data_IF_798516193482
#
_entry.id   IF_798516193482
#
_cell.length_a   1.000
_cell.length_b   1.000
_cell.length_c   1.000
_cell.angle_alpha   90.00
_cell.angle_beta   90.00
_cell.angle_gamma   90.00
#
_symmetry.space_group_name_H-M   'P 1'
#
loop_
_entity.id
_entity.type
_entity.pdbx_description
1 polymer ?
#
# COMPACT_ATOMS: atom_id res chain seq x y z
N UNK A 1 -10.46 4.09 -0.84
CA UNK A 1 -9.21 4.40 -0.29
C UNK A 1 -9.15 2.59 0.68
N UNK A 2 -7.87 2.00 0.24
CA UNK A 2 -7.42 0.62 0.99
C UNK A 2 -6.09 1.57 1.62
N UNK A 3 -6.38 1.18 2.90
CA UNK A 3 -5.06 1.48 3.88
C UNK A 3 -4.40 0.36 4.14
N UNK A 4 -3.21 -0.16 3.93
CA UNK A 4 -2.40 -0.95 4.80
C UNK A 4 -0.94 -1.11 5.32
N UNK A 5 -1.14 -1.73 6.83
CA UNK A 5 0.25 -1.36 6.90
C UNK A 5 1.48 -2.22 6.42
N UNK A 6 2.43 -1.72 5.31
CA UNK A 6 3.52 -2.18 4.85
C UNK A 6 4.43 -2.00 5.67
N UNK A 7 4.47 -3.43 6.82
CA UNK A 7 5.65 -3.49 7.45
C UNK A 7 6.15 -2.29 8.42
N UNK A 8 5.17 -1.95 9.31
CA UNK A 8 5.23 -0.87 9.84
C UNK A 8 4.54 0.77 9.64
N UNK A 9 4.24 0.63 7.99
CA UNK A 9 4.24 2.16 7.63
C UNK A 9 2.71 2.15 6.74
N UNK A 10 2.11 3.66 6.72
CA UNK A 10 0.88 3.27 6.05
C UNK A 10 0.78 3.97 4.97
N UNK A 11 0.35 2.73 3.93
CA UNK A 11 0.35 3.09 2.73
C UNK A 11 -0.84 3.17 2.14
N UNK A 12 -1.77 3.84 1.45
CA UNK A 12 -3.17 3.89 0.96
C UNK A 12 -2.84 3.49 -1.01
N UNK A 13 -3.93 2.90 -0.90
CA UNK A 13 -4.04 2.39 -2.10
C UNK A 13 -5.88 2.90 -3.11
N UNK A 14 -5.56 3.58 -4.08
CA UNK A 14 -6.77 3.63 -4.91
C UNK A 14 -6.66 3.27 -6.30
N UNK A 15 -7.81 2.83 -6.19
CA UNK A 15 -8.84 2.61 -8.03
C UNK A 15 -8.63 4.10 -8.26
N UNK A 16 -8.35 4.06 -9.76
CA UNK A 16 -8.94 5.79 -10.41
C UNK A 16 -9.17 5.37 -11.87
N UNK A 17 -10.21 5.39 -11.83
CA UNK A 17 -10.50 4.57 -13.20
C UNK A 17 -9.89 3.12 -13.87
N UNK A 18 -9.15 3.30 -14.91
CA UNK A 18 -8.10 1.47 -14.37
C UNK A 18 -6.66 1.54 -13.67
N UNK A 19 -6.47 2.60 -13.02
CA UNK A 19 -5.32 2.28 -12.87
C UNK A 19 -5.12 2.36 -11.17
N UNK A 20 -4.02 1.93 -10.62
CA UNK A 20 -3.95 1.84 -9.08
C UNK A 20 -3.22 2.95 -8.48
N UNK A 21 -3.71 3.97 -7.32
CA UNK A 21 -2.64 4.79 -7.06
C UNK A 21 -2.49 4.56 -5.92
N UNK A 22 -0.76 4.74 -5.67
CA UNK A 22 -0.43 4.04 -4.04
C UNK A 22 0.13 5.74 -3.82
N UNK A 23 0.11 6.03 -2.44
CA UNK A 23 0.16 6.87 -1.75
C UNK A 23 0.81 6.47 -0.41
N UNK A 24 1.55 7.50 -0.03
CA UNK A 24 1.96 7.23 1.50
C UNK A 24 0.67 8.17 2.53
N UNK A 25 0.63 7.48 3.44
CA UNK A 25 -0.96 7.61 4.25
C UNK A 25 -0.11 8.21 5.68
N UNK A 26 -0.50 9.47 6.03
CA UNK A 26 -0.42 9.56 7.36
C UNK A 26 -2.12 9.71 8.05
N UNK A 27 -1.86 8.59 9.06
CA UNK A 27 -3.07 8.48 9.50
C UNK A 27 -3.84 9.22 10.67
N UNK A 28 -2.46 9.60 11.33
CA UNK A 28 -2.73 10.66 12.59
C UNK A 28 -3.51 12.30 11.94
N UNK A 29 -3.43 13.06 10.70
CA UNK A 29 -3.29 14.19 10.07
C UNK A 29 -4.37 13.89 8.96
N UNK A 30 -4.97 12.42 8.71
CA UNK A 30 -5.21 11.76 7.62
C UNK A 30 -5.01 12.90 6.22
N UNK A 31 -3.61 13.12 5.83
CA UNK A 31 -2.77 13.21 5.01
C UNK A 31 -2.42 12.19 4.48
N UNK A 32 -2.53 11.93 2.80
CA UNK A 32 -2.31 11.53 1.19
C UNK A 32 -1.33 12.27 0.58
N UNK A 33 -0.01 11.74 0.44
CA UNK A 33 0.55 12.26 -0.48
C UNK A 33 0.86 11.26 -1.72
N UNK A 34 0.82 11.50 -3.14
CA UNK A 34 0.89 10.49 -4.14
C UNK A 34 2.24 9.96 -4.40
N UNK A 35 2.63 8.33 -4.29
CA UNK A 35 3.61 8.29 -4.97
C UNK A 35 3.55 8.20 -6.72
N UNK A 36 4.65 8.47 -7.15
CA UNK A 36 4.80 8.18 -8.29
C UNK A 36 5.44 7.07 -8.82
N UNK A 37 6.56 6.51 -8.15
CA UNK A 37 7.44 5.82 -8.92
C UNK A 37 6.51 4.57 -8.42
N UNK A 38 5.89 3.98 -7.88
CA UNK A 38 4.75 3.21 -7.64
C UNK A 38 3.67 2.60 -8.37
N UNK A 39 3.97 2.03 -9.42
CA UNK A 39 3.05 1.47 -10.48
C UNK A 39 2.57 0.14 -10.38
N UNK A 40 1.41 0.33 -9.44
CA UNK A 40 0.85 -1.34 -9.22
C UNK A 40 -0.14 -2.00 -10.48
N UNK A 41 0.55 -3.11 -11.43
CA UNK A 41 -0.34 -3.52 -12.44
C UNK A 41 -1.48 -3.39 -12.31
N UNK A 42 -2.41 -3.03 -13.32
CA UNK A 42 -4.14 -2.61 -13.56
C UNK A 42 -4.86 -3.96 -13.53
N UNK A 43 -4.42 -5.19 -13.60
CA UNK A 43 -4.65 -6.41 -13.61
C UNK A 43 -5.29 -6.82 -12.32
N UNK A 44 -4.30 -6.38 -11.14
CA UNK A 44 -4.24 -6.53 -9.95
C UNK A 44 -5.83 -6.60 -9.61
N UNK A 45 -6.53 -7.36 -8.45
CA UNK A 45 -7.45 -7.49 -7.80
C UNK A 45 -7.34 -6.86 -6.21
N UNK A 46 -8.08 -5.99 -6.04
CA UNK A 46 -7.71 -5.69 -4.65
C UNK A 46 -7.51 -7.12 -3.45
N UNK A 47 -7.76 -8.13 -3.91
CA UNK A 47 -7.63 -9.17 -2.58
C UNK A 47 -5.55 -9.21 -2.67
N UNK A 48 -5.39 -8.98 -4.18
CA UNK A 48 -3.52 -9.03 -4.43
C UNK A 48 -2.59 -8.53 -4.34
N UNK A 49 -3.20 -6.94 -4.07
CA UNK A 49 -3.08 -5.88 -3.61
C UNK A 49 -1.89 -5.95 -2.10
N UNK A 50 -2.46 -6.66 -1.16
CA UNK A 50 -1.71 -6.58 0.27
C UNK A 50 -0.25 -7.90 -0.07
N UNK A 51 -0.35 -8.59 -1.21
CA UNK A 51 0.66 -9.42 -1.37
C UNK A 51 1.75 -9.20 -2.30
N UNK A 52 1.34 -8.01 -3.43
CA UNK A 52 2.34 -6.87 -3.84
C UNK A 52 2.79 -6.28 -3.40
N UNK A 53 2.28 -5.48 -2.19
CA UNK A 53 2.96 -4.49 -1.81
C UNK A 53 3.77 -5.21 -0.68
N UNK A 54 3.33 -6.58 -0.01
CA UNK A 54 5.10 -7.51 0.27
C UNK A 54 5.79 -7.07 -0.16
N UNK A 55 5.58 -7.66 -1.93
CA UNK A 55 6.73 -8.09 -2.63
C UNK A 55 7.89 -7.09 -2.99
N UNK A 56 7.60 -5.60 -2.96
CA UNK A 56 7.87 -4.70 -3.86
C UNK A 56 8.17 -3.84 -2.76
N UNK A 57 8.01 -4.13 -1.10
CA UNK A 57 8.72 -3.22 0.10
C UNK A 57 9.22 -4.29 0.65
N UNK A 58 10.01 -5.67 0.42
CA UNK A 58 10.43 -6.79 1.11
C UNK A 58 11.19 -6.17 2.21
N UNK A 59 12.06 -5.36 1.67
CA UNK A 59 13.30 -5.19 2.25
C UNK A 59 12.78 -4.13 4.09
N UNK A 60 11.88 -3.84 4.00
CA UNK A 60 11.33 -3.34 5.14
C UNK A 60 10.32 -4.40 6.20
N UNK A 61 10.99 -5.22 5.71
CA UNK A 61 10.03 -6.44 7.11
C UNK A 61 11.35 -6.67 7.96
N UNK A 62 10.68 -6.82 9.13
CA UNK A 62 11.22 -6.93 10.68
C UNK A 62 10.83 -7.43 10.93
N UNK A 63 11.01 -8.50 12.27
CA UNK A 63 10.27 -9.44 13.55
C UNK A 63 9.14 -8.68 13.69
N UNK A 64 9.22 -7.58 13.95
CA UNK A 64 8.12 -6.50 15.15
C UNK A 64 7.08 -6.54 14.04
N UNK A 65 7.37 -6.36 12.46
CA UNK A 65 6.25 -5.85 11.57
C UNK A 65 6.48 -7.04 10.17
N UNK A 66 6.02 -7.80 10.50
CA UNK A 66 6.89 -9.31 9.66
C UNK A 66 5.59 -9.40 7.99
N UNK A 67 4.59 -9.00 8.25
CA UNK A 67 3.58 -8.62 7.20
C UNK A 67 2.90 -7.51 6.86
N UNK A 68 2.48 -7.64 5.52
CA UNK A 68 1.18 -6.42 5.17
C UNK A 68 -0.16 -6.88 4.92
N UNK A 69 -1.00 -5.67 6.13
CA UNK A 69 -2.06 -6.38 6.40
C UNK A 69 -3.24 -5.38 6.42
N UNK A 70 -4.34 -5.45 5.22
CA UNK A 70 -5.10 -4.10 5.55
C UNK A 70 -5.59 -3.79 6.46
N UNK A 71 -5.92 -2.67 6.59
CA UNK A 71 -6.04 -2.03 8.14
C UNK A 71 -7.65 -0.71 8.34
N UNK A 72 -7.65 -0.42 6.76
CA UNK A 72 -9.17 0.18 5.88
C UNK A 72 -9.37 -0.38 4.66
#
# INVERSE_FOLDING_TARGET
MLIYNVFGRHVGVKRVENHWQVFRADMTERKFSRLYDIIIPDELTEAEIAGWLGDIFHEAASTRHPDVTRIE
#
